data_IF_133271685817
#
_entry.id   IF_133271685817
#
_cell.length_a   1.000
_cell.length_b   1.000
_cell.length_c   1.000
_cell.angle_alpha   90.00
_cell.angle_beta   90.00
_cell.angle_gamma   90.00
#
_symmetry.space_group_name_H-M   'P 1'
#
loop_
_entity.id
_entity.type
_entity.pdbx_description
1 polymer ?
#
# COMPACT_ATOMS: atom_id res chain seq x y z
N UNK A 1 2.90 -18.91 14.23
CA UNK A 1 3.52 -18.80 12.96
C UNK A 1 4.88 -19.20 12.52
N UNK A 2 5.02 -19.47 10.99
CA UNK A 2 6.12 -20.26 10.60
C UNK A 2 7.51 -19.02 11.07
N UNK A 3 8.31 -20.25 10.61
CA UNK A 3 9.92 -19.89 11.16
C UNK A 3 10.23 -18.94 9.67
N UNK A 4 11.11 -18.37 10.33
CA UNK A 4 11.93 -17.14 8.95
C UNK A 4 13.13 -17.26 9.07
N UNK A 5 13.72 -17.55 8.47
CA UNK A 5 15.12 -17.92 7.87
C UNK A 5 15.62 -16.36 8.24
N UNK A 6 17.29 -17.12 8.36
CA UNK A 6 17.90 -16.06 8.89
C UNK A 6 18.00 -14.87 8.15
N UNK A 7 17.79 -14.93 6.47
CA UNK A 7 18.54 -13.80 5.42
C UNK A 7 17.40 -13.36 5.76
N UNK A 8 15.92 -13.80 5.26
CA UNK A 8 14.83 -12.81 5.26
C UNK A 8 14.30 -12.33 6.78
N UNK A 9 14.77 -12.62 7.56
CA UNK A 9 14.66 -12.10 9.07
C UNK A 9 15.84 -10.74 8.87
N UNK A 10 16.69 -10.83 8.39
CA UNK A 10 18.08 -9.41 8.35
C UNK A 10 17.41 -8.78 7.55
N UNK A 11 16.47 -9.11 5.99
CA UNK A 11 16.16 -8.41 5.00
C UNK A 11 15.16 -7.45 5.37
N UNK A 12 13.94 -8.05 6.44
CA UNK A 12 13.53 -7.12 6.87
C UNK A 12 13.47 -6.24 8.23
N UNK A 13 14.81 -6.51 8.34
CA UNK A 13 14.72 -5.76 9.63
C UNK A 13 15.85 -4.21 9.41
N UNK A 14 16.40 -4.74 7.66
CA UNK A 14 17.28 -3.72 7.15
C UNK A 14 16.36 -2.84 6.52
N UNK A 15 15.04 -3.41 5.45
CA UNK A 15 13.78 -2.67 5.59
C UNK A 15 13.02 -2.06 5.92
N UNK A 16 13.03 -1.93 7.86
CA UNK A 16 12.38 -0.92 9.25
C UNK A 16 11.19 -2.21 9.18
N UNK A 17 11.07 -2.64 8.55
CA UNK A 17 9.69 -3.51 8.47
C UNK A 17 9.80 -4.66 10.05
N UNK A 18 10.80 -5.06 10.66
CA UNK A 18 11.12 -5.59 11.53
C UNK A 18 11.93 -4.84 12.98
N UNK A 19 11.95 -4.41 13.66
CA UNK A 19 12.24 -3.18 14.75
C UNK A 19 12.97 -4.42 15.70
N UNK A 20 14.16 -4.46 16.00
CA UNK A 20 14.24 -5.73 17.22
C UNK A 20 14.28 -4.52 18.70
N UNK A 21 15.15 -3.75 18.61
CA UNK A 21 15.18 -2.27 19.54
C UNK A 21 14.21 -0.97 19.62
N UNK A 22 13.11 -1.45 19.08
CA UNK A 22 11.84 -0.72 19.85
C UNK A 22 10.73 -1.86 19.87
N UNK A 23 10.60 -1.79 21.05
CA UNK A 23 9.29 -3.07 20.80
C UNK A 23 8.14 -2.32 21.41
N UNK A 24 8.21 -0.93 21.66
CA UNK A 24 6.85 -0.12 21.64
C UNK A 24 6.24 0.43 20.06
N UNK A 25 7.34 0.31 19.45
CA UNK A 25 6.72 0.37 18.24
C UNK A 25 6.53 -0.20 17.06
N UNK A 26 7.13 -1.34 17.77
CA UNK A 26 6.29 -2.99 17.06
C UNK A 26 5.32 -2.93 17.75
N UNK A 27 4.81 -2.64 18.69
CA UNK A 27 3.65 -2.90 19.55
C UNK A 27 2.62 -1.92 18.56
N UNK A 28 2.93 -0.97 18.00
CA UNK A 28 1.56 -0.91 17.00
C UNK A 28 1.37 -1.74 16.14
N UNK A 29 2.27 -2.58 15.57
CA UNK A 29 1.69 -3.65 14.47
C UNK A 29 1.32 -4.37 14.92
N UNK A 30 1.47 -5.27 16.17
CA UNK A 30 0.83 -6.86 16.82
C UNK A 30 -0.30 -6.62 17.03
N UNK A 31 -1.50 -5.67 16.59
CA UNK A 31 -2.83 -5.42 16.94
C UNK A 31 -3.73 -5.02 16.06
N UNK A 32 -4.76 -5.06 15.94
CA UNK A 32 -5.86 -4.64 14.71
C UNK A 32 -6.85 -3.83 15.68
N UNK A 33 -7.39 -2.57 14.76
CA UNK A 33 -8.49 -1.75 15.03
C UNK A 33 -9.16 -2.58 13.94
N UNK A 34 -10.32 -2.90 14.50
CA UNK A 34 -11.41 -3.15 13.32
C UNK A 34 -11.18 -5.10 12.85
N UNK A 35 -12.18 -5.29 11.54
CA UNK A 35 -11.71 -6.33 11.45
C UNK A 35 -10.48 -7.13 10.57
N UNK A 36 -10.07 -6.40 10.03
CA UNK A 36 -9.14 -6.56 8.98
C UNK A 36 -7.78 -7.18 9.98
N UNK A 37 -7.10 -8.25 9.47
CA UNK A 37 -6.51 -9.31 10.14
C UNK A 37 -4.87 -8.46 9.25
N UNK A 38 -4.67 -7.60 9.84
CA UNK A 38 -3.31 -7.41 9.34
C UNK A 38 -1.93 -7.45 10.05
N UNK A 39 -2.11 -8.20 11.85
CA UNK A 39 -1.31 -7.93 12.64
C UNK A 39 -0.81 -8.95 12.68
N UNK A 40 -1.25 -10.29 11.79
CA UNK A 40 -1.32 -11.48 11.50
C UNK A 40 -0.03 -12.03 11.02
N UNK A 41 0.20 -10.72 10.09
CA UNK A 41 1.19 -11.49 8.73
C UNK A 41 2.69 -10.27 8.58
N UNK A 42 3.66 -10.99 8.70
CA UNK A 42 4.74 -10.40 8.83
C UNK A 42 5.09 -9.40 8.11
N UNK A 43 4.63 -8.89 6.72
CA UNK A 43 4.60 -7.60 6.11
C UNK A 43 3.25 -7.25 6.23
N UNK A 44 3.38 -6.07 6.53
CA UNK A 44 1.88 -4.99 6.90
C UNK A 44 1.52 -4.36 5.59
N UNK A 45 0.46 -3.97 5.05
CA UNK A 45 0.54 -2.52 4.40
C UNK A 45 1.42 -1.78 4.89
N UNK A 46 1.01 -1.21 5.87
CA UNK A 46 1.70 0.36 6.36
C UNK A 46 3.18 -0.17 5.49
N UNK A 47 4.17 -0.85 5.76
CA UNK A 47 5.21 -1.31 5.71
C UNK A 47 5.58 -1.08 3.92
N UNK A 48 4.48 -1.99 3.08
CA UNK A 48 4.59 -1.64 1.48
C UNK A 48 4.83 -0.23 1.06
N UNK A 49 3.54 0.54 2.00
CA UNK A 49 3.69 2.20 1.83
C UNK A 49 4.83 2.85 2.07
N UNK A 50 5.29 2.44 3.41
CA UNK A 50 6.55 3.59 3.38
C UNK A 50 7.68 2.75 2.55
N UNK A 51 8.02 1.40 2.06
CA UNK A 51 9.01 1.38 1.54
C UNK A 51 8.98 1.12 0.15
N UNK A 52 8.15 1.57 -0.38
CA UNK A 52 7.35 1.74 -2.01
C UNK A 52 7.02 3.57 -2.11
N UNK A 53 6.96 4.18 -0.70
CA UNK A 53 6.57 5.59 -1.08
C UNK A 53 5.37 5.82 -1.27
N UNK A 54 4.43 5.31 -1.52
CA UNK A 54 3.05 5.14 -1.78
C UNK A 54 2.06 6.01 -1.83
N UNK A 55 2.03 6.75 -2.86
CA UNK A 55 0.60 7.99 -2.61
C UNK A 55 -0.65 7.25 -2.02
N UNK A 56 -1.05 8.32 -1.59
CA UNK A 56 -2.61 7.49 -1.07
C UNK A 56 -3.63 6.89 -1.60
N UNK A 57 -3.69 7.27 -2.83
CA UNK A 57 -4.46 6.37 -4.06
C UNK A 57 -3.89 4.94 -4.13
N UNK A 58 -2.45 4.74 -4.14
CA UNK A 58 -1.76 3.48 -4.84
C UNK A 58 -1.55 2.75 -3.43
N UNK A 59 -1.67 3.42 -2.13
CA UNK A 59 -1.60 2.95 -0.96
C UNK A 59 -2.80 2.09 -0.77
N UNK A 60 -4.28 3.07 -1.07
CA UNK A 60 -5.32 2.40 -1.02
C UNK A 60 -5.72 1.19 -1.27
N UNK A 61 -5.11 1.36 -2.71
CA UNK A 61 -5.87 0.02 -3.62
C UNK A 61 -4.64 -1.30 -2.87
N UNK A 62 -3.62 -1.08 -2.81
CA UNK A 62 -3.10 -2.21 -2.41
C UNK A 62 -3.21 -2.65 -0.92
N UNK A 63 -4.00 -2.07 -0.19
CA UNK A 63 -5.02 -2.26 1.10
C UNK A 63 -5.77 -3.10 0.66
N UNK A 64 -6.65 -3.01 -0.25
CA UNK A 64 -7.55 -3.63 -0.32
C UNK A 64 -7.59 -4.47 -1.45
N UNK A 65 -6.44 -4.80 -1.92
CA UNK A 65 -5.82 -6.35 -2.80
C UNK A 65 -5.74 -7.05 -1.51
N UNK A 66 -5.06 -6.34 -0.19
CA UNK A 66 -4.39 -7.87 0.75
C UNK A 66 -5.64 -7.66 1.74
N UNK A 67 -6.96 -7.13 1.88
CA UNK A 67 -7.45 -7.81 2.30
C UNK A 67 -8.28 -9.24 2.31
N UNK A 68 -8.11 -10.30 3.04
CA UNK A 68 -8.69 -11.43 2.48
C UNK A 68 -10.05 -11.42 2.73
N UNK A 69 -10.96 -11.09 1.85
CA UNK A 69 -12.27 -10.93 1.75
C UNK A 69 -12.94 -11.89 1.35
N UNK A 70 -14.17 -12.49 1.42
CA UNK A 70 -15.10 -13.44 0.44
C UNK A 70 -16.09 -12.76 -0.32
N UNK A 71 -16.46 -13.26 -1.06
CA UNK A 71 -18.07 -13.24 -2.02
C UNK A 71 -17.84 -11.90 -2.62
N UNK A 72 -19.29 -11.10 -1.90
CA UNK A 72 -19.75 -10.36 -1.45
C UNK A 72 -18.46 -8.81 -1.56
N UNK A 73 -18.33 -9.03 -0.19
CA UNK A 73 -17.36 -8.05 0.32
C UNK A 73 -16.00 -8.06 -0.57
N UNK A 74 -15.48 -8.80 -1.01
CA UNK A 74 -14.28 -9.07 -2.04
C UNK A 74 -14.56 -8.34 -3.39
N UNK A 75 -15.77 -8.61 -3.87
CA UNK A 75 -15.89 -8.01 -4.90
C UNK A 75 -16.11 -6.32 -4.91
N UNK A 76 -16.59 -5.98 -3.48
CA UNK A 76 -17.08 -4.50 -3.33
C UNK A 76 -15.28 -3.86 -3.65
N UNK A 77 -14.63 -4.54 -3.09
CA UNK A 77 -13.48 -3.89 -2.86
C UNK A 77 -12.76 -4.03 -3.86
N UNK A 78 -12.86 -4.60 -4.73
CA UNK A 78 -12.42 -4.93 -6.92
C UNK A 78 -13.20 -3.78 -7.13
N UNK A 79 -14.63 -3.33 -6.66
CA UNK A 79 -15.38 -2.43 -7.40
C UNK A 79 -14.98 -1.09 -6.42
N UNK A 80 -14.01 -0.65 -5.76
CA UNK A 80 -14.02 0.63 -5.23
C UNK A 80 -12.28 0.56 -6.08
N UNK A 81 -11.39 -0.64 -6.03
CA UNK A 81 -10.31 -0.51 -6.58
C UNK A 81 -10.56 0.32 -7.92
N UNK A 82 -11.27 -0.71 -8.87
CA UNK A 82 -12.31 0.00 -9.98
C UNK A 82 -11.77 2.19 -10.16
N UNK A 83 -13.24 2.40 -8.61
CA UNK A 83 -12.87 3.62 -8.71
C UNK A 83 -12.09 4.75 -8.52
N UNK A 84 -10.83 4.02 -7.53
CA UNK A 84 -9.81 4.51 -7.06
C UNK A 84 -8.75 4.55 -8.76
N UNK A 85 -9.07 3.70 -9.21
CA UNK A 85 -7.91 3.51 -10.40
C UNK A 85 -8.64 5.19 -11.64
N UNK A 86 -10.13 5.12 -12.03
CA UNK A 86 -10.49 5.81 -12.53
C UNK A 86 -10.17 7.41 -11.78
N UNK A 87 -10.27 7.78 -10.69
CA UNK A 87 -9.65 9.00 -10.08
C UNK A 87 -7.82 9.00 -10.55
N UNK A 88 -6.89 8.35 -10.46
CA UNK A 88 -6.04 8.30 -10.87
C UNK A 88 -5.83 8.61 -11.94
N UNK A 89 -6.21 8.17 -12.90
CA UNK A 89 -6.29 8.24 -14.84
C UNK A 89 -6.60 9.66 -14.51
N UNK A 90 -8.11 10.24 -14.00
CA UNK A 90 -8.35 11.31 -14.16
C UNK A 90 -7.42 12.23 -13.84
N UNK A 91 -6.51 12.35 -12.57
CA UNK A 91 -5.70 13.12 -12.07
C UNK A 91 -4.21 13.11 -12.99
N UNK A 92 -3.89 12.35 -13.90
CA UNK A 92 -2.84 12.31 -14.86
C UNK A 92 -3.01 12.86 -15.65
N UNK A 93 -4.41 13.03 -16.53
CA UNK A 93 -5.20 13.40 -17.72
C UNK A 93 -4.93 14.76 -17.61
N UNK A 94 -5.65 15.69 -16.00
CA UNK A 94 -5.77 16.90 -15.93
C UNK A 94 -4.05 17.37 -15.88
N UNK A 95 -3.17 16.69 -15.35
CA UNK A 95 -1.48 17.42 -15.00
C UNK A 95 -1.40 17.13 -16.59
N UNK A 96 -2.00 15.91 -17.08
CA UNK A 96 -1.05 16.52 -18.66
C UNK A 96 -1.73 17.51 -19.03
N UNK A 97 -3.12 17.65 -19.32
CA UNK A 97 -3.63 18.74 -19.70
C UNK A 97 -3.01 20.43 -19.16
N UNK A 98 -2.93 19.94 -18.30
CA UNK A 98 -2.68 21.45 -17.71
C UNK A 98 -1.48 21.75 -18.17
N UNK A 99 -0.17 20.61 -18.23
CA UNK A 99 1.33 20.86 -18.93
C UNK A 99 1.19 21.55 -20.29
N UNK A 100 0.23 21.05 -21.07
CA UNK A 100 -0.08 20.82 -22.15
C UNK A 100 -0.41 23.13 -22.88
N UNK A 101 -1.43 23.51 -21.69
CA UNK A 101 -1.64 24.97 -21.19
C UNK A 101 -0.17 25.70 -21.24
N UNK A 102 0.41 25.15 -20.44
CA UNK A 102 1.08 25.68 -19.59
C UNK A 102 2.68 25.76 -20.20
N UNK A 103 3.05 24.90 -21.30
CA UNK A 103 4.33 24.70 -22.01
C UNK A 103 4.41 24.30 -23.27
N UNK A 104 5.29 24.12 -24.22
CA UNK A 104 5.14 23.59 -25.52
C UNK A 104 4.49 22.23 -25.50
N UNK A 105 3.77 21.74 -26.59
CA UNK A 105 3.33 20.63 -26.57
C UNK A 105 4.71 19.63 -27.15
N UNK A 106 5.69 20.21 -27.58
CA UNK A 106 6.90 19.05 -28.18
C UNK A 106 7.42 18.68 -26.45
N UNK A 107 7.04 18.68 -25.09
CA UNK A 107 7.48 18.26 -24.39
C UNK A 107 6.21 17.31 -23.39
N UNK A 108 4.93 17.37 -24.27
CA UNK A 108 4.15 16.63 -23.66
C UNK A 108 3.80 15.09 -24.10
N UNK A 109 4.63 13.88 -23.10
CA UNK A 109 4.49 12.62 -23.65
C UNK A 109 3.51 11.81 -22.89
#
# INVERSE_FOLDING_TARGET
MKEIDDKLYADLVHLGIINEENSEFNSVRTFNVGTSNYCGHIIQPWSIWLDWNLNPWDADIIKRVLRNKLEEARRQDYEKIIHICQECIRQIETQIGTKAESIDFENVE
#
